data_IF_636114763871
#
_entry.id   IF_636114763871
#
_cell.length_a   1.000
_cell.length_b   1.000
_cell.length_c   1.000
_cell.angle_alpha   90.00
_cell.angle_beta   90.00
_cell.angle_gamma   90.00
#
_symmetry.space_group_name_H-M   'P 1'
#
loop_
_entity.id
_entity.type
_entity.pdbx_description
1 polymer ?
#
# COMPACT_ATOMS: atom_id res chain seq x y z
N UNK A 1 -5.87 12.70 21.51
CA UNK A 1 -5.40 11.36 21.86
C UNK A 1 -5.44 11.22 20.60
N UNK A 2 -4.33 9.69 20.11
CA UNK A 2 -4.09 9.25 19.12
C UNK A 2 -5.32 7.77 19.30
N UNK A 3 -6.39 7.63 18.38
CA UNK A 3 -7.44 6.43 18.20
C UNK A 3 -6.52 5.44 17.45
N UNK A 4 -6.35 4.43 18.10
CA UNK A 4 -6.65 3.10 17.53
C UNK A 4 -7.45 1.73 17.69
N UNK A 5 -7.90 1.15 16.10
CA UNK A 5 -8.85 0.75 16.03
C UNK A 5 -8.17 -1.05 15.59
N UNK A 6 -8.82 -1.70 16.24
CA UNK A 6 -8.39 -3.47 16.05
C UNK A 6 -9.93 -4.26 15.92
N UNK A 7 -9.78 -4.85 14.95
CA UNK A 7 -10.92 -5.97 14.63
C UNK A 7 -10.20 -6.96 14.11
N UNK A 8 -10.87 -8.05 14.60
CA UNK A 8 -10.90 -9.64 14.08
C UNK A 8 -11.12 -9.53 13.10
N UNK A 9 -10.86 -10.71 12.38
CA UNK A 9 -11.03 -11.60 11.19
C UNK A 9 -10.43 -12.92 10.80
N UNK A 10 -11.08 -13.57 11.16
CA UNK A 10 -10.71 -15.34 11.16
C UNK A 10 -10.08 -15.63 9.41
N UNK A 11 -10.28 -15.22 8.63
CA UNK A 11 -10.01 -16.06 7.11
C UNK A 11 -10.22 -14.69 6.30
N UNK A 12 -9.69 -15.14 4.91
CA UNK A 12 -9.55 -14.34 4.29
C UNK A 12 -11.27 -14.25 2.70
N UNK A 13 -12.40 -14.41 2.97
CA UNK A 13 -13.43 -14.37 3.16
C UNK A 13 -13.70 -12.72 2.65
N UNK A 14 -14.29 -12.26 1.55
CA UNK A 14 -14.22 -11.03 0.85
C UNK A 14 -15.18 -10.10 2.00
N UNK A 15 -16.16 -11.00 2.55
CA UNK A 15 -17.42 -10.01 3.43
C UNK A 15 -17.06 -9.87 4.37
N UNK A 16 -15.98 -10.79 5.04
CA UNK A 16 -15.81 -10.83 6.42
C UNK A 16 -14.22 -9.69 6.69
N UNK A 17 -13.86 -9.75 5.79
CA UNK A 17 -12.65 -8.62 5.48
C UNK A 17 -13.01 -7.58 5.23
N UNK A 18 -13.91 -7.04 4.27
CA UNK A 18 -15.03 -5.81 4.40
C UNK A 18 -15.48 -5.36 5.76
N UNK A 19 -16.33 -6.61 6.50
CA UNK A 19 -17.10 -5.85 7.53
C UNK A 19 -15.51 -5.81 8.52
N UNK A 20 -15.12 -6.24 8.47
CA UNK A 20 -13.84 -5.83 9.71
C UNK A 20 -13.25 -4.38 9.13
N UNK A 21 -12.87 -4.35 8.08
CA UNK A 21 -12.23 -3.17 7.36
C UNK A 21 -13.34 -1.99 7.66
N UNK A 22 -14.18 -1.78 7.05
CA UNK A 22 -15.35 -0.86 7.62
C UNK A 22 -15.91 -0.41 9.58
N UNK A 23 -15.70 -1.65 9.88
CA UNK A 23 -15.28 -1.49 11.36
C UNK A 23 -14.33 -0.56 12.05
N UNK A 24 -12.69 -1.06 11.31
CA UNK A 24 -11.82 -0.23 12.20
C UNK A 24 -11.91 1.17 11.59
N UNK A 25 -12.64 1.60 10.15
CA UNK A 25 -12.75 2.82 9.51
C UNK A 25 -13.91 3.43 10.47
N UNK A 26 -14.54 2.84 10.57
CA UNK A 26 -15.50 3.56 11.66
C UNK A 26 -15.00 3.86 13.22
N UNK A 27 -14.33 3.14 13.47
CA UNK A 27 -14.24 3.15 15.14
C UNK A 27 -12.71 4.28 15.02
N UNK A 28 -11.82 4.40 13.74
CA UNK A 28 -11.20 5.54 14.02
C UNK A 28 -12.27 7.02 13.87
N UNK A 29 -13.44 6.98 13.24
CA UNK A 29 -14.29 8.35 12.98
C UNK A 29 -13.66 9.23 12.05
N UNK A 30 -15.00 9.94 11.71
CA UNK A 30 -14.57 10.67 10.69
C UNK A 30 -14.19 10.69 9.04
N UNK A 31 -14.20 9.27 9.25
CA UNK A 31 -13.51 8.94 8.01
C UNK A 31 -14.21 10.10 6.44
N UNK A 32 -15.75 9.90 6.39
CA UNK A 32 -16.24 10.85 5.59
C UNK A 32 -16.27 11.94 6.00
N UNK A 33 -15.32 12.86 6.62
CA UNK A 33 -14.95 14.26 6.78
C UNK A 33 -13.45 14.58 5.76
N UNK A 34 -12.75 13.23 5.92
CA UNK A 34 -11.01 13.30 5.42
C UNK A 34 -11.67 13.00 3.79
N UNK A 35 -12.31 11.89 3.44
CA UNK A 35 -12.25 11.06 2.13
C UNK A 35 -13.32 11.80 1.29
N UNK A 36 -13.59 12.13 -0.24
CA UNK A 36 -14.43 12.81 -0.29
C UNK A 36 -14.54 12.14 -1.93
N UNK A 37 -15.84 11.77 -2.82
CA UNK A 37 -16.27 12.16 -3.92
C UNK A 37 -15.12 12.37 -4.97
N UNK A 38 -14.85 11.74 -6.07
CA UNK A 38 -13.68 12.12 -6.72
C UNK A 38 -11.98 12.29 -6.53
N UNK A 39 -12.09 11.97 -4.99
CA UNK A 39 -10.35 12.04 -4.34
C UNK A 39 -9.82 10.86 -4.74
N UNK A 40 -8.47 10.97 -5.06
CA UNK A 40 -7.56 10.41 -5.64
C UNK A 40 -6.90 9.43 -4.25
N UNK A 41 -7.03 8.33 -4.26
CA UNK A 41 -6.86 7.66 -2.98
C UNK A 41 -5.41 6.23 -3.58
N UNK A 42 -4.52 6.13 -3.00
CA UNK A 42 -3.69 5.13 -3.31
C UNK A 42 -3.46 4.66 -2.06
N UNK A 43 -3.09 2.94 -2.30
CA UNK A 43 -3.62 2.57 -1.66
C UNK A 43 -2.30 1.57 -1.76
N UNK A 44 -1.36 2.33 -0.56
CA UNK A 44 0.15 1.74 -0.93
C UNK A 44 0.48 0.75 -0.04
N UNK A 45 1.33 -0.21 -1.14
CA UNK A 45 0.64 -1.93 -0.76
C UNK A 45 2.04 -2.67 0.10
N UNK A 46 2.47 -3.82 0.89
CA UNK A 46 3.77 -4.08 0.74
C UNK A 46 3.98 -5.41 0.18
N UNK A 47 4.84 -4.92 -1.04
CA UNK A 47 5.16 -6.27 -1.74
C UNK A 47 6.49 -6.30 -1.66
N UNK A 48 7.13 -7.65 -0.34
CA UNK A 48 8.42 -7.91 -0.23
C UNK A 48 8.58 -9.25 -1.68
N UNK A 49 7.82 -10.11 -1.90
CA UNK A 49 8.18 -11.08 -3.29
C UNK A 49 7.78 -10.96 -4.03
N UNK A 50 8.20 -11.53 -5.35
CA UNK A 50 7.93 -11.84 -6.71
C UNK A 50 7.75 -13.03 -6.81
N UNK A 51 7.83 -13.80 -5.72
CA UNK A 51 7.51 -15.33 -6.41
C UNK A 51 6.64 -16.55 -4.91
N UNK A 52 6.62 -15.44 -4.17
CA UNK A 52 4.98 -16.22 -3.22
C UNK A 52 3.89 -15.87 -3.37
N UNK A 53 3.45 -16.42 -3.34
CA UNK A 53 1.55 -16.23 -3.34
C UNK A 53 1.27 -15.50 -2.24
N UNK A 54 -0.21 -15.60 -2.25
CA UNK A 54 -0.96 -14.76 -0.77
C UNK A 54 -0.79 -15.65 0.52
N UNK A 55 -0.51 -17.09 0.31
CA UNK A 55 -0.94 -18.16 1.10
C UNK A 55 0.48 -18.26 1.77
N UNK A 56 1.78 -17.36 1.33
CA UNK A 56 3.05 -17.55 2.63
C UNK A 56 2.74 -16.05 3.22
N UNK A 57 1.90 -15.28 3.01
CA UNK A 57 1.54 -14.22 4.22
C UNK A 57 2.59 -13.36 4.19
N UNK A 58 3.31 -13.33 3.25
CA UNK A 58 4.78 -12.20 3.21
C UNK A 58 4.19 -11.00 2.38
N UNK A 59 3.36 -10.85 1.48
CA UNK A 59 3.10 -9.65 1.21
C UNK A 59 1.22 -9.65 1.18
N UNK A 60 0.83 -8.35 0.81
CA UNK A 60 -0.74 -7.47 1.63
C UNK A 60 -1.63 -8.70 0.90
N UNK A 61 -2.43 -9.34 1.36
CA UNK A 61 -3.19 -10.23 1.10
C UNK A 61 -4.20 -9.54 -0.02
N UNK A 62 -4.66 -10.31 -1.38
CA UNK A 62 -5.29 -9.34 -2.25
C UNK A 62 -6.47 -8.99 -2.21
N UNK A 63 -7.28 -10.28 -1.08
CA UNK A 63 -8.38 -9.82 -0.56
C UNK A 63 -9.00 -8.21 0.09
N UNK A 64 -7.94 -7.95 0.95
CA UNK A 64 -7.69 -6.52 1.99
C UNK A 64 -7.70 -5.65 0.89
N UNK A 65 -6.98 -6.03 -0.28
CA UNK A 65 -6.80 -4.78 -1.08
C UNK A 65 -8.66 -4.76 -1.97
N UNK A 66 -8.99 -5.54 -2.38
CA UNK A 66 -10.27 -6.06 -3.28
C UNK A 66 -11.38 -5.20 -1.94
N UNK A 67 -11.28 -5.58 -0.57
CA UNK A 67 -12.43 -5.01 0.47
C UNK A 67 -12.11 -3.28 0.41
N UNK A 68 -10.59 -3.15 0.54
CA UNK A 68 -10.42 -1.20 0.55
C UNK A 68 -10.14 -0.63 -0.99
N UNK A 69 -10.43 -1.34 -2.02
CA UNK A 69 -10.53 -1.28 -3.48
C UNK A 69 -12.51 -0.54 -3.73
N UNK A 70 -12.83 -1.90 -3.30
CA UNK A 70 -14.58 -1.68 -2.86
C UNK A 70 -15.21 -0.71 -1.76
N UNK A 71 -14.17 -0.59 -0.78
CA UNK A 71 -14.94 0.59 0.17
C UNK A 71 -14.77 2.11 -0.86
N UNK A 72 -13.49 2.27 -1.11
CA UNK A 72 -12.97 3.97 -1.55
C UNK A 72 -13.69 3.78 -3.02
N UNK A 73 -14.01 3.23 -3.17
CA UNK A 73 -14.52 3.53 -4.97
C UNK A 73 -16.09 3.41 -5.36
N UNK A 74 -16.22 2.17 -4.63
CA UNK A 74 -17.82 2.29 -4.42
C UNK A 74 -18.83 3.21 -3.47
N UNK A 75 -18.09 2.88 -1.92
CA UNK A 75 -18.49 3.28 -1.06
C UNK A 75 -18.59 5.00 -1.26
N UNK A 76 -17.45 5.71 -1.13
CA UNK A 76 -16.83 6.75 -1.34
C UNK A 76 -16.82 7.80 -2.55
N UNK A 77 -16.45 6.47 -3.55
CA UNK A 77 -16.48 7.30 -4.99
C UNK A 77 -15.16 7.49 -5.53
N UNK A 78 -14.30 7.48 -4.77
CA UNK A 78 -13.10 8.01 -5.28
C UNK A 78 -12.46 7.04 -6.34
N UNK A 79 -11.49 7.45 -6.99
CA UNK A 79 -10.24 7.03 -8.25
C UNK A 79 -9.28 6.53 -7.17
N UNK A 80 -8.89 5.13 -7.35
CA UNK A 80 -8.48 3.97 -6.64
C UNK A 80 -7.18 4.04 -7.08
N UNK A 81 -5.79 3.85 -6.78
CA UNK A 81 -4.30 3.78 -7.49
C UNK A 81 -3.68 2.58 -6.53
N UNK A 82 -3.53 1.72 -6.82
CA UNK A 82 -2.86 0.08 -6.02
C UNK A 82 -1.01 0.54 -6.07
N UNK A 83 -0.61 0.74 -5.64
CA UNK A 83 0.96 1.16 -5.95
C UNK A 83 1.40 0.52 -5.02
N UNK A 84 3.04 0.20 -5.20
CA UNK A 84 4.54 -0.30 -4.48
C UNK A 84 5.21 -0.25 -5.20
N UNK A 85 6.45 -0.16 -4.71
CA UNK A 85 7.51 -0.88 -5.44
C UNK A 85 8.28 -1.99 -4.68
N UNK A 86 8.47 -3.47 -4.96
CA UNK A 86 8.98 -4.57 -4.32
C UNK A 86 9.84 -4.84 -3.92
N UNK A 87 10.26 -5.47 -2.51
CA UNK A 87 11.48 -5.29 -1.83
C UNK A 87 12.88 -6.13 -2.90
N UNK A 88 12.16 -6.80 -3.91
CA UNK A 88 13.39 -7.42 -4.50
C UNK A 88 13.86 -6.26 -5.37
N UNK A 89 14.93 -5.92 -5.22
CA UNK A 89 15.78 -5.13 -6.46
C UNK A 89 16.01 -5.35 -7.81
N UNK A 90 15.65 -6.58 -7.93
CA UNK A 90 15.59 -7.31 -9.43
C UNK A 90 14.30 -6.69 -10.28
N UNK A 91 15.15 -6.00 -11.52
CA UNK A 91 14.22 -5.47 -12.58
C UNK A 91 12.94 -6.53 -13.09
N UNK A 92 12.15 -5.26 -12.87
CA UNK A 92 10.64 -6.89 -13.07
C UNK A 92 10.28 -7.12 -12.28
N UNK A 93 10.82 -7.35 -11.16
CA UNK A 93 10.18 -7.73 -9.67
C UNK A 93 8.74 -7.38 -9.23
N UNK A 94 8.61 -6.06 -9.39
CA UNK A 94 7.23 -5.19 -9.03
C UNK A 94 5.74 -5.86 -9.70
N UNK A 95 6.40 -5.66 -11.21
CA UNK A 95 5.38 -6.62 -12.54
C UNK A 95 4.80 -7.99 -11.87
N UNK A 96 5.66 -8.39 -11.38
CA UNK A 96 5.87 -10.32 -11.22
C UNK A 96 4.80 -10.23 -9.75
N UNK A 97 5.15 -9.29 -9.09
CA UNK A 97 4.73 -9.26 -7.97
C UNK A 97 3.29 -9.07 -7.73
N UNK A 98 2.59 -8.58 -8.58
CA UNK A 98 1.32 -7.78 -8.87
C UNK A 98 0.77 -8.87 -9.51
N UNK A 99 1.48 -9.82 -9.85
CA UNK A 99 0.23 -10.69 -11.01
C UNK A 99 0.76 -11.87 -9.98
N UNK A 100 1.71 -12.63 -9.17
CA UNK A 100 1.94 -13.76 -8.30
C UNK A 100 1.04 -13.40 -6.94
N UNK A 101 0.38 -11.95 -6.73
CA UNK A 101 -0.62 -11.60 -5.75
C UNK A 101 -1.62 -11.28 -6.48
N UNK A 102 -2.12 -11.85 -7.58
CA UNK A 102 -3.35 -11.13 -8.31
C UNK A 102 -3.70 -10.15 -8.43
N UNK A 103 -3.15 -8.98 -8.03
CA UNK A 103 -3.40 -7.51 -7.69
C UNK A 103 -3.75 -7.05 -8.74
N UNK A 104 -2.97 -7.09 -10.07
CA UNK A 104 -3.68 -7.09 -11.77
C UNK A 104 -4.82 -7.87 -11.72
N UNK A 105 -5.73 -8.59 -12.20
CA UNK A 105 -7.32 -8.98 -11.46
C UNK A 105 -7.67 -8.08 -10.87
N UNK A 106 -7.40 -7.93 -9.99
CA UNK A 106 -7.68 -6.86 -8.83
C UNK A 106 -8.38 -5.29 -9.40
N UNK A 107 -7.42 -5.34 -9.84
CA UNK A 107 -7.44 -3.78 -10.98
C UNK A 107 -8.41 -3.98 -12.15
N UNK A 108 -8.52 -4.82 -12.65
CA UNK A 108 -8.65 -5.34 -13.89
C UNK A 108 -10.56 -5.21 -13.57
N UNK A 109 -10.54 -6.55 -12.61
CA UNK A 109 -12.62 -6.30 -12.22
C UNK A 109 -12.55 -5.20 -11.82
N UNK A 110 -12.09 -4.01 -11.05
CA UNK A 110 -12.33 -2.80 -10.41
C UNK A 110 -12.45 -1.62 -11.20
N UNK A 111 -11.44 -1.87 -11.97
CA UNK A 111 -11.23 -0.86 -12.53
C UNK A 111 -10.32 0.13 -11.93
N UNK A 112 -9.68 -0.05 -10.97
CA UNK A 112 -8.49 0.72 -9.80
C UNK A 112 -7.49 0.62 -10.60
N UNK A 113 -6.32 1.78 -10.51
CA UNK A 113 -5.41 2.31 -11.29
C UNK A 113 -4.02 1.37 -10.64
N UNK A 114 -3.27 0.41 -11.20
CA UNK A 114 -1.71 -0.20 -10.86
C UNK A 114 -1.00 1.21 -11.24
N UNK A 115 0.14 1.40 -9.94
CA UNK A 115 1.09 2.03 -10.19
C UNK A 115 2.28 1.03 -9.58
N UNK A 116 3.87 1.03 -10.75
CA UNK A 116 4.66 0.41 -10.67
C UNK A 116 5.49 1.40 -10.07
N UNK A 117 5.91 1.67 -9.00
CA UNK A 117 6.35 2.69 -8.43
C UNK A 117 8.70 2.56 -8.82
N UNK A 118 8.79 1.97 -9.18
CA UNK A 118 9.79 1.61 -10.27
C UNK A 118 9.99 2.32 -11.80
N UNK A 119 8.52 2.29 -12.25
CA UNK A 119 8.57 2.67 -13.48
C UNK A 119 7.73 4.32 -13.45
N UNK A 120 6.96 4.48 -12.38
CA UNK A 120 6.99 6.06 -12.07
C UNK A 120 7.78 7.30 -12.04
N UNK A 121 7.49 7.84 -12.26
CA UNK A 121 8.50 9.63 -12.33
C UNK A 121 8.97 9.39 -11.02
N UNK A 122 10.08 9.67 -10.55
CA UNK A 122 10.83 9.89 -9.28
C UNK A 122 10.96 11.38 -9.12
N UNK A 123 10.12 11.52 -7.96
CA UNK A 123 10.51 13.16 -7.47
C UNK A 123 11.46 13.25 -6.24
N UNK A 124 12.50 14.16 -6.79
CA UNK A 124 13.69 14.72 -5.59
C UNK A 124 12.84 15.25 -4.57
N UNK A 125 12.71 14.55 -3.52
CA UNK A 125 12.47 15.17 -2.04
C UNK A 125 13.67 15.55 -1.00
N UNK A 126 13.60 17.04 -0.56
CA UNK A 126 14.55 17.29 0.41
C UNK A 126 13.91 17.65 1.87
N UNK A 127 14.50 17.05 2.79
CA UNK A 127 13.71 17.59 4.15
C UNK A 127 15.26 17.88 5.20
N UNK A 128 15.02 19.21 5.13
CA UNK A 128 16.08 19.63 6.07
C UNK A 128 16.41 19.37 7.66
N UNK A 129 15.04 19.25 8.11
CA UNK A 129 14.65 18.56 9.52
C UNK A 129 15.10 17.28 9.55
N UNK A 130 15.55 16.30 8.52
CA UNK A 130 15.80 14.87 8.87
C UNK A 130 17.07 14.96 9.29
N UNK A 131 17.01 14.34 10.26
CA UNK A 131 18.42 14.00 11.45
C UNK A 131 19.80 13.22 10.34
N UNK A 132 19.36 11.75 9.41
CA UNK A 132 19.89 11.05 8.65
C UNK A 132 19.72 11.52 7.31
N UNK A 133 18.52 11.21 6.82
CA UNK A 133 18.23 10.93 5.26
C UNK A 133 17.68 12.25 4.64
N UNK A 134 18.55 13.41 4.44
CA UNK A 134 17.79 14.93 4.03
C UNK A 134 17.29 14.62 2.88
N UNK A 135 17.90 14.36 1.51
CA UNK A 135 17.74 14.09 0.06
C UNK A 135 17.48 12.30 -0.03
N UNK A 136 16.00 12.17 -0.91
CA UNK A 136 16.03 10.84 -1.46
C UNK A 136 14.22 11.23 -2.62
N UNK A 137 14.84 10.25 -3.54
CA UNK A 137 13.76 10.04 -4.26
C UNK A 137 12.55 9.20 -3.75
N UNK A 138 11.01 9.41 -3.99
CA UNK A 138 9.75 8.93 -4.13
C UNK A 138 9.03 8.79 -5.56
N UNK A 139 8.22 7.95 -5.42
CA UNK A 139 7.53 8.08 -6.43
C UNK A 139 6.43 8.91 -6.52
N UNK A 140 6.34 9.74 -8.03
CA UNK A 140 5.63 10.57 -8.00
C UNK A 140 3.87 10.96 -7.89
N UNK A 141 3.87 9.29 -7.95
CA UNK A 141 2.46 9.24 -7.77
C UNK A 141 1.80 9.33 -6.28
N UNK A 142 2.66 8.96 -4.70
CA UNK A 142 3.06 8.67 -3.98
C UNK A 142 2.54 10.49 -3.51
N UNK A 143 2.55 11.61 -4.04
CA UNK A 143 2.74 13.05 -4.16
C UNK A 143 1.41 13.84 -4.90
N UNK A 144 1.15 13.05 -5.88
CA UNK A 144 0.11 13.32 -7.02
C UNK A 144 -1.23 13.18 -5.95
N UNK A 145 -1.57 12.12 -5.30
CA UNK A 145 -3.04 11.66 -4.96
C UNK A 145 -2.91 13.06 -3.54
N UNK A 146 -4.70 12.81 -3.34
CA UNK A 146 -4.89 13.26 -2.16
C UNK A 146 -4.51 12.47 -0.70
N UNK A 147 -4.57 11.21 -0.65
CA UNK A 147 -4.70 10.42 0.34
C UNK A 147 -4.03 9.42 0.03
N UNK A 148 -2.68 8.89 1.15
CA UNK A 148 -2.14 7.53 1.21
C UNK A 148 -2.42 6.74 1.71
N UNK A 149 -3.39 5.67 1.94
CA UNK A 149 -3.24 4.26 2.26
C UNK A 149 -2.90 3.48 2.63
N UNK A 150 -1.92 3.57 4.01
CA UNK A 150 -0.53 2.45 3.80
C UNK A 150 -1.48 1.31 4.13
N UNK A 151 -1.23 -0.10 3.66
CA UNK A 151 -1.36 -1.31 3.80
C UNK A 151 -0.57 -2.32 3.97
N UNK A 152 -0.04 -2.21 5.09
CA UNK A 152 1.32 -2.96 5.34
C UNK A 152 1.05 -4.41 6.23
N UNK A 153 1.75 -5.50 5.40
CA UNK A 153 1.66 -6.46 6.50
C UNK A 153 2.47 -6.94 7.51
N UNK A 154 1.60 -6.90 8.64
CA UNK A 154 2.24 -7.13 9.80
C UNK A 154 3.45 -8.21 10.26
N UNK A 155 4.54 -8.54 9.97
CA UNK A 155 5.80 -9.56 10.14
C UNK A 155 6.91 -9.23 10.96
N UNK A 156 8.01 -10.40 10.73
CA UNK A 156 8.88 -10.43 11.18
C UNK A 156 9.84 -9.92 10.06
N UNK A 157 10.79 -9.65 10.27
CA UNK A 157 11.91 -8.75 9.36
C UNK A 157 13.36 -8.87 10.22
N UNK A 158 14.12 -9.70 9.03
CA UNK A 158 15.83 -10.32 9.36
C UNK A 158 16.53 -8.71 9.63
N UNK A 159 16.49 -7.34 9.36
CA UNK A 159 17.60 -7.03 9.91
C UNK A 159 16.63 -6.20 10.92
N UNK A 160 15.57 -5.09 10.89
CA UNK A 160 14.70 -4.67 11.85
C UNK A 160 14.20 -4.90 12.84
N UNK A 161 13.78 -6.71 13.05
CA UNK A 161 13.05 -7.35 13.61
C UNK A 161 11.35 -7.15 13.21
N UNK A 162 11.17 -6.36 13.16
CA UNK A 162 9.49 -6.07 12.66
C UNK A 162 9.47 -5.49 11.36
N UNK A 163 8.48 -5.56 10.97
CA UNK A 163 7.60 -4.86 9.51
C UNK A 163 6.38 -4.42 10.10
N UNK A 164 6.41 -2.94 9.90
CA UNK A 164 4.97 -2.17 10.01
C UNK A 164 4.65 -1.35 9.31
N UNK A 165 3.74 -0.57 9.47
CA UNK A 165 3.19 0.43 8.81
C UNK A 165 4.35 1.90 8.45
N UNK A 166 5.29 2.45 9.22
CA UNK A 166 6.42 3.04 9.12
C UNK A 166 7.14 2.59 8.44
N UNK A 167 8.00 1.04 8.15
CA UNK A 167 8.72 0.37 7.32
C UNK A 167 8.28 0.22 6.14
N UNK A 168 6.85 -0.11 5.99
CA UNK A 168 6.12 -0.11 5.26
C UNK A 168 6.39 1.05 3.74
N UNK A 169 6.39 2.47 3.78
CA UNK A 169 6.65 3.38 3.34
C UNK A 169 8.24 3.54 3.16
N UNK A 170 8.88 2.99 3.34
CA UNK A 170 10.26 2.75 2.08
C UNK A 170 10.05 2.54 0.94
N UNK A 171 9.11 1.44 0.86
CA UNK A 171 8.62 1.06 -0.62
C UNK A 171 8.17 2.31 -1.47
N UNK A 172 8.16 3.24 -0.85
CA UNK A 172 7.29 4.47 -1.68
C UNK A 172 8.86 5.27 -2.85
N UNK A 173 9.91 4.43 -1.90
CA UNK A 173 11.33 4.53 -3.02
C UNK A 173 11.24 4.14 -4.51
N UNK A 174 11.41 4.24 -5.54
CA UNK A 174 11.58 3.16 -6.48
C UNK A 174 13.06 2.63 -6.43
N UNK A 175 12.75 1.40 -7.18
CA UNK A 175 14.37 0.08 -6.33
C UNK A 175 15.67 0.88 -6.96
N UNK A 176 15.86 1.33 -7.83
CA UNK A 176 17.23 2.37 -8.17
C UNK A 176 17.09 3.48 -7.22
N UNK A 177 16.70 3.36 -6.30
CA UNK A 177 17.01 4.92 -5.51
C UNK A 177 17.09 4.20 -3.70
N UNK A 178 16.98 2.73 -3.87
CA UNK A 178 16.81 2.07 -2.59
C UNK A 178 18.01 1.71 -2.10
N UNK A 179 19.07 1.63 -3.08
CA UNK A 179 20.30 1.37 -2.74
C UNK A 179 21.53 2.50 -1.79
N UNK A 180 20.50 3.60 -2.11
CA UNK A 180 21.26 4.69 -1.75
C UNK A 180 20.97 5.17 -0.11
N UNK A 181 19.72 4.45 0.20
CA UNK A 181 19.30 4.95 1.48
C UNK A 181 19.20 3.63 2.48
N UNK A 182 20.27 2.41 2.21
CA UNK A 182 20.20 1.37 2.65
C UNK A 182 21.41 1.34 4.02
#
# INVERSE_FOLDING_TARGET
MTTVAISRCDNYELEKVSTAVKKCLSLIGNIETIVRPGMKVLLKLNLLSASLGPERAVNTHPVVIRALVDIFKGDYGCEVYIGDSCGSLRTGSTDKAFRVTQIDKIAEDTGAIIVNFDKDDALDITNNNAVILKNFKIAKTVKSVDIVVNVPKLKTHGLTRYTGAIKNMFGSIPANGKKNVH
#
